data_IF_868660282538
#
_entry.id   IF_868660282538
#
_cell.length_a   1.000
_cell.length_b   1.000
_cell.length_c   1.000
_cell.angle_alpha   90.00
_cell.angle_beta   90.00
_cell.angle_gamma   90.00
#
_symmetry.space_group_name_H-M   'P 1'
#
loop_
_entity.id
_entity.type
_entity.pdbx_description
1 polymer ?
#
# COMPACT_ATOMS: atom_id res chain seq x y z
N UNK A 1 3.06 -6.32 -13.97
CA UNK A 1 1.71 -6.39 -13.55
C UNK A 1 2.53 -7.65 -12.39
N UNK A 2 1.93 -7.93 -11.44
CA UNK A 2 2.12 -8.78 -10.34
C UNK A 2 1.18 -9.76 -10.36
N UNK A 3 1.36 -11.31 -10.11
CA UNK A 3 0.05 -12.11 -9.58
C UNK A 3 0.85 -13.08 -9.44
N UNK A 4 -0.11 -13.58 -7.88
CA UNK A 4 0.23 -15.04 -6.81
C UNK A 4 -0.22 -16.42 -7.24
N UNK A 5 0.40 -16.95 -7.10
CA UNK A 5 0.14 -18.63 -7.23
C UNK A 5 -1.34 -18.22 -6.88
N UNK A 6 -2.34 -19.18 -7.55
CA UNK A 6 -3.69 -19.55 -6.99
C UNK A 6 -4.74 -18.06 -7.43
N UNK A 7 -3.94 -17.30 -8.13
CA UNK A 7 -4.84 -15.57 -8.29
C UNK A 7 -5.00 -15.58 -9.77
N UNK A 8 -6.55 -15.16 -9.37
CA UNK A 8 -7.41 -14.98 -11.06
C UNK A 8 -7.19 -13.54 -11.24
N UNK A 9 -6.26 -12.41 -12.10
CA UNK A 9 -6.80 -10.77 -12.12
C UNK A 9 -7.88 -10.87 -13.13
N UNK A 10 -8.93 -10.36 -12.83
CA UNK A 10 -9.34 -9.63 -13.68
C UNK A 10 -9.38 -8.20 -14.54
N UNK A 11 -9.30 -8.43 -15.97
CA UNK A 11 -8.70 -7.19 -16.15
C UNK A 11 -9.95 -6.50 -17.14
N UNK A 12 -9.99 -5.29 -18.12
CA UNK A 12 -10.64 -5.12 -18.94
C UNK A 12 -10.23 -4.69 -19.96
N UNK A 13 -9.53 -5.47 -21.50
CA UNK A 13 -8.99 -5.02 -22.64
C UNK A 13 -9.64 -3.74 -23.25
N UNK A 14 -9.12 -2.46 -22.85
CA UNK A 14 -10.31 -1.64 -24.00
C UNK A 14 -9.72 -1.32 -25.36
N UNK A 15 -10.47 -1.49 -26.70
CA UNK A 15 -9.87 -1.48 -28.06
C UNK A 15 -10.38 -0.41 -28.35
N UNK A 16 -9.52 0.41 -29.24
CA UNK A 16 -9.76 1.78 -30.07
C UNK A 16 -9.67 1.41 -31.33
N UNK A 17 -10.22 1.88 -32.31
CA UNK A 17 -9.60 1.73 -33.65
C UNK A 17 -9.34 3.05 -34.14
N UNK A 18 -8.70 3.48 -35.11
CA UNK A 18 -8.37 4.63 -35.91
C UNK A 18 -9.47 4.88 -36.61
N UNK A 19 -10.42 6.19 -36.42
CA UNK A 19 -11.78 6.65 -36.81
C UNK A 19 -11.28 6.65 -38.74
N UNK A 20 -9.83 7.13 -38.81
CA UNK A 20 -9.58 7.42 -40.33
C UNK A 20 -8.77 6.35 -41.10
N UNK A 21 -8.76 5.30 -40.80
CA UNK A 21 -8.65 4.04 -41.51
C UNK A 21 -9.89 3.17 -41.28
N UNK A 22 -10.17 2.63 -41.93
CA UNK A 22 -11.18 1.49 -42.43
C UNK A 22 -10.62 0.09 -42.48
N UNK A 23 -9.54 -0.01 -42.36
CA UNK A 23 -8.82 -1.67 -42.56
C UNK A 23 -9.05 -1.80 -41.26
N UNK A 24 -9.71 -2.97 -40.79
CA UNK A 24 -9.62 -3.40 -39.86
C UNK A 24 -8.92 -4.64 -39.28
N UNK A 25 -8.22 -5.04 -38.12
CA UNK A 25 -7.25 -6.44 -38.14
C UNK A 25 -8.38 -7.27 -38.29
N UNK A 26 -8.40 -8.74 -38.54
CA UNK A 26 -9.13 -9.80 -38.74
C UNK A 26 -9.32 -10.59 -37.16
N UNK A 27 -8.27 -10.53 -36.47
CA UNK A 27 -8.00 -11.01 -35.29
C UNK A 27 -7.07 -10.63 -34.26
N UNK A 28 -7.56 -10.00 -33.21
CA UNK A 28 -6.76 -9.85 -32.23
C UNK A 28 -6.38 -10.78 -31.08
N UNK A 29 -5.43 -11.63 -30.80
CA UNK A 29 -5.08 -12.53 -30.27
C UNK A 29 -4.12 -11.93 -28.94
N UNK A 30 -4.10 -12.41 -27.49
CA UNK A 30 -3.41 -12.23 -26.52
C UNK A 30 -3.25 -14.00 -26.05
N UNK A 31 -1.82 -13.83 -25.72
CA UNK A 31 -0.45 -15.25 -26.16
C UNK A 31 0.50 -15.00 -25.31
N UNK A 32 0.74 -15.81 -24.24
CA UNK A 32 1.86 -15.52 -24.21
C UNK A 32 3.35 -16.25 -24.29
N UNK A 33 4.18 -15.60 -23.84
CA UNK A 33 5.63 -16.17 -24.66
C UNK A 33 6.09 -17.98 -24.49
N UNK A 34 6.38 -18.38 -25.55
CA UNK A 34 7.03 -19.76 -25.34
C UNK A 34 7.57 -20.37 -24.07
N UNK A 35 6.88 -21.58 -23.56
CA UNK A 35 7.80 -22.11 -21.97
C UNK A 35 6.64 -21.54 -21.45
N UNK A 36 5.81 -20.76 -21.27
CA UNK A 36 4.65 -20.46 -20.01
C UNK A 36 4.11 -21.16 -19.85
N UNK A 37 3.82 -21.81 -18.83
CA UNK A 37 3.08 -22.72 -18.32
C UNK A 37 1.99 -22.73 -17.14
N UNK A 38 2.53 -21.63 -16.22
CA UNK A 38 1.63 -21.45 -15.17
C UNK A 38 1.22 -19.84 -15.41
N UNK A 39 0.70 -19.66 -16.76
CA UNK A 39 -0.12 -18.24 -16.90
C UNK A 39 -1.24 -18.60 -17.85
N UNK A 40 -2.46 -18.54 -18.13
CA UNK A 40 -3.45 -18.51 -18.69
C UNK A 40 -4.05 -17.20 -18.90
N UNK A 41 -4.84 -17.34 -19.99
CA UNK A 41 -5.41 -16.03 -20.12
C UNK A 41 -6.43 -16.34 -20.87
N UNK A 42 -7.83 -15.70 -20.81
CA UNK A 42 -9.61 -16.21 -20.89
C UNK A 42 -9.82 -14.98 -21.45
N UNK A 43 -10.62 -14.09 -22.56
CA UNK A 43 -10.75 -15.20 -23.65
C UNK A 43 -9.44 -14.82 -24.52
N UNK A 44 -8.76 -15.64 -24.84
CA UNK A 44 -7.31 -15.84 -26.05
C UNK A 44 -7.36 -15.31 -27.06
N UNK A 45 -8.62 -14.69 -27.67
CA UNK A 45 -9.10 -13.85 -28.83
C UNK A 45 -10.36 -12.74 -28.26
N UNK A 46 -9.54 -11.87 -28.71
CA UNK A 46 -10.67 -10.48 -28.58
C UNK A 46 -11.42 -10.23 -29.44
N UNK A 47 -12.75 -9.96 -29.74
CA UNK A 47 -13.63 -9.44 -30.88
C UNK A 47 -13.51 -8.40 -31.43
N UNK A 48 -13.32 -8.06 -32.63
CA UNK A 48 -13.41 -6.78 -33.82
C UNK A 48 -14.51 -6.48 -33.37
N UNK A 49 -14.09 -4.97 -32.34
CA UNK A 49 -15.58 -4.16 -31.66
C UNK A 49 -14.43 -3.26 -30.55
N UNK A 50 -15.46 -1.99 -30.63
CA UNK A 50 -14.37 -1.30 -29.91
C UNK A 50 -15.30 -1.28 -28.67
N UNK A 51 -15.07 -0.77 -27.52
CA UNK A 51 -15.29 -0.97 -25.83
C UNK A 51 -14.00 -1.95 -25.15
N UNK A 52 -14.75 -1.80 -24.19
CA UNK A 52 -13.74 -2.94 -22.61
C UNK A 52 -14.66 -4.32 -23.02
N UNK A 53 -13.72 -5.18 -22.94
CA UNK A 53 -13.75 -6.70 -23.07
C UNK A 53 -13.11 -7.00 -21.78
N UNK A 54 -13.96 -7.74 -21.09
CA UNK A 54 -13.22 -8.23 -19.70
C UNK A 54 -12.45 -9.67 -20.40
N UNK A 55 -11.19 -9.54 -19.68
CA UNK A 55 -10.33 -10.54 -19.72
C UNK A 55 -9.92 -10.87 -18.42
N UNK A 56 -9.61 -11.96 -18.11
CA UNK A 56 -8.78 -12.86 -16.96
C UNK A 56 -7.50 -13.21 -17.54
N UNK A 57 -6.82 -13.17 -16.41
CA UNK A 57 -4.84 -13.87 -16.28
C UNK A 57 -5.20 -14.26 -15.14
N UNK A 58 -5.46 -16.11 -15.45
CA UNK A 58 -5.09 -16.54 -14.07
C UNK A 58 -3.42 -17.63 -14.32
N UNK A 59 -3.04 -17.68 -12.68
CA UNK A 59 -1.86 -18.37 -12.55
C UNK A 59 -1.84 -19.26 -11.97
N UNK A 60 -1.37 -20.58 -12.36
CA UNK A 60 -1.66 -21.87 -11.63
C UNK A 60 -0.34 -22.06 -10.78
N UNK A 61 0.64 -21.33 -11.20
CA UNK A 61 2.25 -21.68 -10.79
C UNK A 61 3.06 -21.21 -10.23
N UNK A 62 3.72 -21.04 -9.64
CA UNK A 62 4.93 -20.13 -9.47
C UNK A 62 5.67 -20.15 -10.58
N UNK A 63 6.82 -18.67 -10.87
CA UNK A 63 7.47 -19.02 -12.04
C UNK A 63 8.69 -17.82 -11.39
N UNK A 64 9.70 -18.44 -11.90
CA UNK A 64 11.13 -17.37 -11.53
C UNK A 64 11.46 -16.06 -12.35
N UNK A 65 10.87 -16.19 -13.61
CA UNK A 65 11.31 -15.36 -14.92
C UNK A 65 10.22 -14.73 -15.22
N UNK A 66 10.26 -13.33 -15.22
CA UNK A 66 9.48 -12.28 -15.78
C UNK A 66 8.16 -12.95 -17.50
N UNK A 67 7.44 -12.90 -17.41
CA UNK A 67 6.58 -13.76 -18.54
C UNK A 67 6.36 -12.47 -18.99
N UNK A 68 5.61 -12.55 -20.03
CA UNK A 68 4.36 -11.51 -21.28
C UNK A 68 3.52 -11.73 -21.92
N UNK A 69 2.35 -11.66 -21.34
CA UNK A 69 1.55 -11.68 -22.41
C UNK A 69 1.33 -10.58 -23.61
N UNK A 70 1.57 -11.68 -25.01
CA UNK A 70 1.74 -10.03 -25.85
C UNK A 70 0.33 -10.43 -26.59
N UNK A 71 -0.04 -9.08 -26.81
CA UNK A 71 -1.41 -8.88 -27.82
C UNK A 71 -1.02 -8.81 -28.89
N UNK A 72 -1.41 -9.08 -30.20
CA UNK A 72 -1.11 -9.53 -31.53
C UNK A 72 -2.58 -9.39 -32.44
N UNK A 73 -2.14 -7.98 -33.55
CA UNK A 73 -3.09 -7.79 -34.20
C UNK A 73 -2.82 -8.18 -35.24
N UNK A 74 -3.61 -9.60 -35.93
CA UNK A 74 -3.11 -10.03 -37.35
C UNK A 74 -2.01 -10.47 -37.60
N UNK A 75 -0.99 -11.15 -36.50
CA UNK A 75 0.35 -11.77 -35.97
C UNK A 75 1.21 -10.76 -35.76
N UNK A 76 0.86 -9.45 -36.01
CA UNK A 76 1.48 -8.06 -36.01
C UNK A 76 1.55 -7.97 -34.26
N UNK A 77 2.68 -7.49 -33.22
CA UNK A 77 2.58 -6.98 -32.07
C UNK A 77 2.31 -5.58 -31.70
N UNK A 78 1.42 -5.39 -30.94
CA UNK A 78 0.38 -4.05 -30.75
C UNK A 78 0.48 -3.56 -29.60
N UNK A 79 1.28 -4.73 -28.69
CA UNK A 79 1.05 -4.66 -27.01
C UNK A 79 1.81 -5.73 -26.17
N UNK A 80 2.28 -5.36 -25.06
CA UNK A 80 2.43 -6.36 -24.22
C UNK A 80 2.42 -5.90 -22.78
N UNK A 81 1.83 -6.93 -21.66
CA UNK A 81 1.70 -6.69 -20.33
C UNK A 81 3.04 -7.70 -19.82
N UNK A 82 3.82 -7.21 -18.77
CA UNK A 82 5.01 -7.89 -18.54
C UNK A 82 4.53 -8.26 -17.47
N UNK A 83 4.74 -9.31 -17.05
CA UNK A 83 4.41 -10.32 -15.67
C UNK A 83 5.43 -10.66 -14.92
N UNK A 84 5.77 -10.06 -13.40
CA UNK A 84 7.23 -9.93 -12.88
C UNK A 84 7.19 -11.38 -12.20
N UNK A 85 8.26 -12.30 -11.61
CA UNK A 85 8.53 -13.13 -11.56
C UNK A 85 7.61 -13.45 -10.21
N UNK A 86 7.11 -14.79 -9.70
CA UNK A 86 6.57 -14.74 -8.04
C UNK A 86 7.19 -16.08 -7.47
N UNK A 87 7.89 -16.70 -8.11
CA UNK A 87 8.44 -17.65 -7.20
C UNK A 87 9.13 -17.56 -5.83
N UNK A 88 9.05 -17.99 -5.04
CA UNK A 88 8.84 -18.05 -3.18
C UNK A 88 10.29 -16.93 -2.67
N UNK A 89 11.38 -16.91 -3.95
CA UNK A 89 12.55 -15.85 -3.68
C UNK A 89 11.89 -14.37 -4.33
N UNK A 90 11.09 -14.16 -4.90
CA UNK A 90 10.65 -12.88 -4.96
C UNK A 90 9.58 -12.15 -4.43
N UNK A 91 9.16 -13.00 -3.41
CA UNK A 91 8.83 -12.88 -2.44
C UNK A 91 8.64 -12.03 -1.07
N UNK A 92 8.02 -11.68 -0.67
CA UNK A 92 8.62 -11.00 0.98
C UNK A 92 7.46 -11.35 2.16
N UNK A 93 7.37 -11.56 3.08
CA UNK A 93 6.87 -11.78 4.41
C UNK A 93 7.16 -10.25 5.58
N UNK A 94 6.09 -10.24 5.69
CA UNK A 94 6.50 -9.03 7.31
C UNK A 94 5.17 -9.19 8.48
N UNK A 95 5.61 -8.84 9.42
CA UNK A 95 4.95 -8.93 10.89
C UNK A 95 4.33 -7.93 10.68
N UNK A 96 3.28 -7.65 11.00
CA UNK A 96 2.18 -6.31 11.54
C UNK A 96 1.16 -6.68 12.69
N UNK A 97 1.57 -5.45 13.78
CA UNK A 97 1.02 -5.17 14.91
C UNK A 97 0.32 -4.54 14.86
N UNK A 98 -0.98 -3.92 14.86
CA UNK A 98 -1.56 -2.91 15.45
C UNK A 98 -1.94 -3.13 16.75
N UNK A 99 -1.72 -1.36 17.35
CA UNK A 99 -1.19 -1.58 18.59
C UNK A 99 -2.57 -0.19 19.35
N UNK A 100 -3.60 -0.64 19.68
CA UNK A 100 -4.98 0.28 19.99
C UNK A 100 -4.35 0.80 21.18
N UNK A 101 -4.00 2.25 21.33
CA UNK A 101 -2.84 2.87 22.70
C UNK A 101 -4.26 3.86 23.35
N UNK A 102 -4.33 3.41 24.48
CA UNK A 102 -5.41 4.17 25.29
C UNK A 102 -4.20 5.07 26.39
N UNK A 103 -5.33 6.84 26.09
CA UNK A 103 -4.56 8.35 26.40
C UNK A 103 -5.82 8.85 26.98
N UNK A 104 -5.55 10.14 27.68
CA UNK A 104 -6.40 10.94 28.60
C UNK A 104 -6.15 12.28 28.29
N UNK A 105 -6.63 13.10 27.11
CA UNK A 105 -5.95 13.78 26.38
C UNK A 105 -7.28 14.35 25.65
N UNK A 106 -8.39 14.02 26.06
CA UNK A 106 -9.63 14.84 25.55
C UNK A 106 -9.89 15.82 26.70
N UNK A 107 -11.05 16.88 26.44
CA UNK A 107 -11.58 17.91 27.11
C UNK A 107 -12.04 17.63 28.04
N UNK A 108 -12.63 16.02 28.72
CA UNK A 108 -13.44 15.55 29.47
C UNK A 108 -12.68 15.05 30.61
N UNK A 109 -11.12 14.79 29.81
CA UNK A 109 -10.52 13.39 30.71
C UNK A 109 -10.86 12.49 30.69
N UNK A 110 -11.55 11.97 29.78
CA UNK A 110 -11.83 10.33 29.89
C UNK A 110 -10.96 9.92 28.99
N UNK A 111 -10.66 8.44 30.09
CA UNK A 111 -9.70 7.70 28.84
C UNK A 111 -9.89 7.05 27.44
N UNK A 112 -9.18 7.36 26.31
CA UNK A 112 -10.26 6.51 24.97
C UNK A 112 -9.06 5.72 24.77
N UNK A 113 -9.30 5.12 23.96
CA UNK A 113 -8.54 3.57 23.02
C UNK A 113 -8.23 4.06 21.84
N UNK A 114 -8.12 4.51 21.01
CA UNK A 114 -7.54 4.28 19.55
C UNK A 114 -8.33 2.62 18.79
N UNK A 115 -9.26 3.77 17.63
CA UNK A 115 -9.63 2.06 16.78
C UNK A 115 -8.83 3.10 15.71
N UNK A 116 -8.23 1.33 15.08
CA UNK A 116 -8.11 1.54 13.39
C UNK A 116 -9.11 1.99 12.05
N UNK A 117 -8.57 2.13 11.38
CA UNK A 117 -9.99 2.33 10.48
C UNK A 117 -10.69 1.41 9.84
N UNK A 118 -11.91 1.52 9.65
CA UNK A 118 -12.25 0.53 8.88
C UNK A 118 -11.76 0.42 7.30
N UNK A 119 -11.74 -1.31 7.17
CA UNK A 119 -11.14 -0.99 5.55
C UNK A 119 -9.80 -1.03 5.75
N UNK A 120 -8.86 -0.46 6.58
CA UNK A 120 -7.53 -0.18 6.69
C UNK A 120 -6.56 -1.68 6.18
N UNK A 121 -6.52 -2.46 7.44
CA UNK A 121 -6.02 -3.46 7.29
C UNK A 121 -6.44 -4.37 6.17
N UNK A 122 -7.54 -4.35 5.93
CA UNK A 122 -7.98 -5.11 4.17
C UNK A 122 -7.12 -4.24 3.03
N UNK A 123 -7.52 -3.03 2.89
CA UNK A 123 -6.89 -2.04 1.68
C UNK A 123 -5.13 -2.41 1.71
N UNK A 124 -4.47 -2.51 3.11
CA UNK A 124 -3.05 -2.43 3.05
C UNK A 124 -2.65 -3.87 2.65
N UNK A 125 -3.54 -4.72 3.04
CA UNK A 125 -2.98 -6.36 2.64
C UNK A 125 -3.13 -6.83 1.33
N UNK A 126 -4.39 -5.84 0.79
CA UNK A 126 -4.66 -6.29 -0.95
C UNK A 126 -3.82 -5.12 -1.26
N UNK A 127 -2.74 -4.46 -1.13
CA UNK A 127 -2.15 -3.26 -1.84
C UNK A 127 -0.69 -4.27 -1.77
N UNK A 128 -0.20 -4.73 -0.15
CA UNK A 128 1.04 -5.34 -0.60
C UNK A 128 1.31 -6.66 -1.38
N UNK A 129 -0.12 -7.44 -1.97
CA UNK A 129 0.53 -8.04 -2.79
C UNK A 129 0.47 -7.47 -4.49
N UNK A 130 0.45 -6.67 -4.33
CA UNK A 130 0.87 -5.43 -5.46
C UNK A 130 2.60 -5.54 -5.54
N UNK A 131 3.06 -5.55 -4.13
CA UNK A 131 4.77 -5.60 -3.86
C UNK A 131 4.85 -7.30 -3.96
N UNK A 132 4.33 -8.11 -4.44
CA UNK A 132 4.46 -9.42 -3.65
C UNK A 132 4.92 -9.69 -1.63
N UNK A 133 4.62 -8.75 -1.72
CA UNK A 133 4.55 -8.97 0.16
C UNK A 133 3.30 -9.54 0.24
N UNK A 134 3.12 -10.57 1.31
CA UNK A 134 2.29 -11.10 2.62
C UNK A 134 2.70 -10.53 3.96
N UNK A 135 1.54 -11.58 4.60
CA UNK A 135 1.48 -11.39 6.11
C UNK A 135 0.86 -12.38 6.87
N UNK A 136 1.48 -13.70 6.70
CA UNK A 136 1.31 -14.83 6.64
C UNK A 136 0.53 -15.67 8.17
N UNK A 137 1.20 -14.58 9.20
CA UNK A 137 0.61 -14.61 10.37
C UNK A 137 -1.20 -14.36 10.53
N UNK A 138 -1.03 -13.34 9.61
CA UNK A 138 -2.40 -12.56 9.64
C UNK A 138 -2.13 -11.19 10.93
N UNK A 139 -2.65 -10.04 10.59
CA UNK A 139 -2.51 -8.78 11.34
C UNK A 139 -2.72 -9.04 13.03
N UNK A 140 -2.07 -9.07 13.59
CA UNK A 140 -1.90 -9.26 15.36
C UNK A 140 -2.59 -7.66 15.84
N UNK A 141 -3.20 -8.33 17.01
CA UNK A 141 -3.64 -7.00 17.79
C UNK A 141 -3.53 -7.19 19.05
N UNK A 142 -2.85 -5.82 19.95
CA UNK A 142 -3.01 -5.36 20.59
C UNK A 142 -4.11 -4.62 21.33
N UNK A 143 -5.10 -5.04 22.53
CA UNK A 143 -6.36 -4.30 22.37
C UNK A 143 -6.30 -3.06 23.00
N UNK A 144 -4.96 -2.96 23.91
CA UNK A 144 -4.70 -1.92 25.34
C UNK A 144 -3.23 -1.82 25.28
N UNK A 145 -2.69 -0.53 24.87
CA UNK A 145 -1.13 -0.27 25.14
C UNK A 145 -1.90 1.05 26.05
N UNK A 146 -1.29 1.29 27.36
CA UNK A 146 -2.13 1.96 28.72
C UNK A 146 -0.77 3.11 28.74
N UNK A 147 -1.32 4.68 27.90
CA UNK A 147 -0.31 5.91 27.95
C UNK A 147 -1.25 6.90 28.71
N UNK A 148 -2.01 6.36 29.82
CA UNK A 148 -2.90 7.61 30.56
C UNK A 148 -1.61 8.17 31.50
N UNK A 149 -0.46 7.73 31.87
CA UNK A 149 -0.06 8.46 32.78
C UNK A 149 0.48 9.82 32.47
N UNK A 150 0.42 10.75 33.65
CA UNK A 150 1.05 12.01 33.61
C UNK A 150 1.80 12.44 32.65
N UNK A 151 3.20 11.64 32.82
CA UNK A 151 4.55 11.81 32.14
C UNK A 151 4.09 11.78 30.98
N UNK A 152 3.50 10.38 29.79
CA UNK A 152 3.45 10.57 28.69
C UNK A 152 2.56 11.68 27.78
N UNK A 153 2.05 12.52 29.12
CA UNK A 153 1.23 13.45 27.98
C UNK A 153 2.00 14.68 27.95
N UNK A 154 2.65 15.02 29.76
CA UNK A 154 3.27 15.81 29.67
C UNK A 154 5.05 15.89 28.57
N UNK A 155 4.98 14.88 28.54
CA UNK A 155 6.38 14.06 27.21
C UNK A 155 6.26 14.53 25.60
N UNK A 156 5.13 14.03 25.41
CA UNK A 156 4.51 14.00 24.06
C UNK A 156 3.66 14.92 23.36
N UNK A 157 2.28 15.49 24.39
CA UNK A 157 1.77 16.72 23.83
C UNK A 157 2.03 18.04 24.19
N UNK A 158 1.11 19.11 23.49
CA UNK A 158 1.23 20.43 24.03
C UNK A 158 -0.32 20.98 24.20
N UNK A 159 -0.58 22.14 24.85
CA UNK A 159 -1.18 22.63 25.13
C UNK A 159 -2.07 23.45 23.29
N UNK A 160 -2.68 23.38 23.17
CA UNK A 160 -3.15 24.35 21.47
C UNK A 160 -4.98 24.63 22.15
N UNK A 161 -5.11 25.99 21.93
CA UNK A 161 -6.23 26.85 21.69
C UNK A 161 -7.10 26.26 23.49
N UNK A 162 -6.28 25.53 23.91
CA UNK A 162 -7.34 25.56 25.25
C UNK A 162 -7.37 23.76 25.35
N UNK A 163 -7.18 22.96 24.39
CA UNK A 163 -7.29 21.54 24.09
C UNK A 163 -5.01 20.88 24.51
N UNK A 164 -5.55 19.89 24.65
CA UNK A 164 -4.30 18.88 25.03
C UNK A 164 -4.07 18.30 23.47
N UNK A 165 -3.25 18.17 22.62
CA UNK A 165 -2.83 17.40 21.47
C UNK A 165 -0.94 16.65 21.22
N UNK A 166 -1.62 15.75 20.63
CA UNK A 166 -0.36 15.84 20.38
C UNK A 166 0.59 16.51 19.71
N UNK A 167 1.85 16.55 20.02
CA UNK A 167 3.26 17.29 19.42
C UNK A 167 4.32 16.71 18.03
N UNK A 168 3.64 16.43 17.07
CA UNK A 168 4.56 16.13 15.59
C UNK A 168 5.91 16.50 15.90
N UNK A 169 6.46 17.70 16.67
CA UNK A 169 8.10 17.85 16.86
C UNK A 169 8.29 16.82 17.67
N UNK A 170 7.94 16.02 18.56
CA UNK A 170 8.31 14.74 19.11
C UNK A 170 8.02 13.42 18.84
N UNK A 171 7.77 13.56 17.27
CA UNK A 171 7.19 11.97 17.06
C UNK A 171 8.39 11.15 17.29
N UNK A 172 9.85 11.35 17.37
CA UNK A 172 11.21 10.61 17.32
C UNK A 172 10.64 10.29 18.55
N UNK A 173 11.31 11.44 19.69
CA UNK A 173 10.90 10.70 20.93
C UNK A 173 10.21 10.14 21.35
N UNK A 174 8.31 10.13 20.99
CA UNK A 174 7.38 9.34 21.35
C UNK A 174 7.57 7.65 20.93
N UNK A 175 8.17 7.70 19.43
CA UNK A 175 8.93 6.43 19.12
C UNK A 175 9.44 5.47 19.88
N UNK A 176 10.48 6.31 20.61
CA UNK A 176 11.46 5.43 22.01
C UNK A 176 10.63 5.43 23.10
N UNK A 177 9.54 6.19 23.75
CA UNK A 177 8.92 6.21 24.43
C UNK A 177 7.73 5.00 23.93
N UNK A 178 6.76 4.83 23.17
CA UNK A 178 5.99 3.58 22.97
C UNK A 178 6.40 2.34 22.78
N UNK A 179 7.96 2.42 21.88
CA UNK A 179 8.46 1.32 22.10
C UNK A 179 9.21 0.54 23.35
N UNK A 180 9.58 1.80 24.56
CA UNK A 180 9.74 1.12 25.53
C UNK A 180 8.86 0.76 26.54
N UNK A 181 6.96 1.25 26.35
CA UNK A 181 5.89 0.90 26.95
C UNK A 181 5.55 -0.44 26.62
N UNK A 182 5.97 -0.66 24.84
CA UNK A 182 5.43 -1.85 24.52
C UNK A 182 6.53 -3.02 24.71
N UNK A 183 7.02 -2.58 25.68
CA UNK A 183 8.55 -3.87 25.61
C UNK A 183 8.21 -3.93 27.34
N UNK A 184 8.03 -3.14 28.08
CA UNK A 184 7.56 -3.44 29.12
C UNK A 184 6.65 -4.39 29.63
N UNK A 185 5.88 -4.22 28.74
CA UNK A 185 4.28 -5.10 28.97
C UNK A 185 4.63 -6.66 27.95
N UNK A 186 5.35 -6.24 27.05
CA UNK A 186 5.38 -7.69 25.76
C UNK A 186 6.84 -8.38 25.26
N UNK A 187 7.67 -7.39 26.55
CA UNK A 187 9.41 -7.67 25.95
C UNK A 187 9.79 -8.02 24.70
N UNK A 188 10.51 -8.71 24.12
CA UNK A 188 10.98 -8.65 22.50
C UNK A 188 9.71 -9.46 22.00
N UNK A 189 8.38 -9.60 21.92
CA UNK A 189 7.86 -10.57 20.87
C UNK A 189 6.86 -9.58 19.84
N UNK A 190 7.46 -8.19 19.80
CA UNK A 190 7.06 -7.32 18.40
C UNK A 190 8.43 -7.02 17.95
N UNK A 191 9.61 -6.97 18.37
CA UNK A 191 10.53 -6.29 17.93
C UNK A 191 10.43 -6.13 16.20
N UNK A 192 10.25 -8.02 15.64
CA UNK A 192 10.22 -7.59 14.17
C UNK A 192 9.22 -7.48 13.60
N UNK A 193 8.30 -6.84 14.23
CA UNK A 193 6.79 -6.68 13.44
C UNK A 193 7.05 -4.70 13.50
N UNK A 194 5.87 -4.31 12.02
CA UNK A 194 5.59 -3.41 11.75
C UNK A 194 4.84 -3.03 12.89
N UNK A 195 4.81 -2.26 13.67
CA UNK A 195 3.90 -1.44 14.94
C UNK A 195 3.29 -0.39 14.54
N UNK A 196 2.21 -0.56 14.29
CA UNK A 196 0.84 0.47 13.69
C UNK A 196 0.13 1.25 15.07
N UNK A 197 0.70 2.41 16.41
CA UNK A 197 -0.01 2.82 17.10
C UNK A 197 -1.23 3.39 16.76
N UNK A 198 -2.31 3.64 17.35
CA UNK A 198 -3.31 3.77 16.89
C UNK A 198 -3.80 4.80 18.15
N UNK A 199 -4.01 5.80 17.83
CA UNK A 199 -4.87 6.99 18.96
C UNK A 199 -6.23 6.99 18.75
N UNK A 200 -6.63 7.23 19.68
CA UNK A 200 -8.30 8.33 19.35
C UNK A 200 -8.07 10.05 19.47
N UNK A 201 -7.48 10.56 19.98
CA UNK A 201 -6.50 11.65 19.84
C UNK A 201 -6.35 12.36 18.36
N UNK A 202 -6.29 13.81 18.09
CA UNK A 202 -6.38 14.58 17.13
C UNK A 202 -4.33 15.05 17.24
N UNK A 203 -3.59 14.91 16.09
CA UNK A 203 -2.40 15.97 16.09
C UNK A 203 -2.37 17.14 15.04
N UNK A 204 -2.43 18.17 15.63
CA UNK A 204 -2.65 19.02 14.65
C UNK A 204 -2.05 18.91 13.38
N UNK A 205 -2.85 19.31 12.32
CA UNK A 205 -2.43 18.83 10.16
C UNK A 205 -2.20 17.80 10.07
N UNK A 206 -1.50 16.36 10.99
CA UNK A 206 -1.62 15.23 10.30
C UNK A 206 -2.72 14.33 10.97
N UNK A 207 -3.17 12.95 10.00
CA UNK A 207 -3.91 12.04 10.15
C UNK A 207 -2.91 10.99 10.58
N UNK A 208 -1.78 11.18 10.83
CA UNK A 208 -0.72 9.77 10.82
C UNK A 208 0.56 10.05 10.16
N UNK A 209 1.84 9.92 10.84
CA UNK A 209 3.17 9.60 10.45
C UNK A 209 3.56 8.26 10.63
N UNK A 210 4.83 8.07 10.01
CA UNK A 210 5.76 6.92 9.33
C UNK A 210 6.99 7.11 9.83
N UNK A 211 7.96 6.39 9.95
CA UNK A 211 9.79 6.82 9.73
C UNK A 211 9.78 6.30 8.99
N UNK A 212 10.71 6.81 7.87
CA UNK A 212 11.29 6.14 6.67
C UNK A 212 12.18 4.88 6.52
N UNK A 213 11.86 4.00 6.04
CA UNK A 213 12.43 2.40 6.17
C UNK A 213 12.73 1.82 7.96
N UNK A 214 11.67 2.27 9.13
CA UNK A 214 11.49 2.23 10.15
C UNK A 214 10.52 1.06 10.15
N UNK A 215 10.07 0.19 11.00
CA UNK A 215 8.90 -0.42 11.38
C UNK A 215 7.90 0.23 12.23
N UNK A 216 7.94 1.74 12.16
CA UNK A 216 7.35 2.19 13.11
C UNK A 216 6.20 3.31 12.33
N UNK A 217 5.18 3.32 12.78
CA UNK A 217 3.89 4.24 12.29
C UNK A 217 2.96 4.77 13.68
N UNK A 218 2.45 5.94 13.75
CA UNK A 218 1.40 6.47 14.38
C UNK A 218 0.16 6.68 13.46
N UNK A 219 -0.93 6.87 14.03
CA UNK A 219 -2.22 7.17 13.64
C UNK A 219 -3.15 7.84 14.49
N UNK A 220 -3.88 8.91 14.15
CA UNK A 220 -4.31 10.04 14.86
C UNK A 220 -6.12 9.63 14.73
N UNK A 221 -6.63 10.19 15.47
CA UNK A 221 -8.00 10.98 14.72
C UNK A 221 -7.99 11.46 14.16
N UNK A 222 -9.33 10.64 12.71
CA UNK A 222 -9.00 11.55 11.55
C UNK A 222 -8.68 10.54 10.47
N UNK A 223 -7.93 9.67 10.60
CA UNK A 223 -6.84 8.76 9.40
C UNK A 223 -8.00 7.69 8.62
N UNK A 224 -7.99 7.14 7.51
CA UNK A 224 -8.79 6.35 7.32
C UNK A 224 -8.36 5.23 6.74
N UNK A 225 -8.71 4.14 6.13
CA UNK A 225 -8.66 2.90 5.50
C UNK A 225 -7.08 2.97 4.65
N UNK A 226 -7.05 4.42 3.60
CA UNK A 226 -6.13 4.30 2.80
C UNK A 226 -4.59 5.32 3.80
N UNK A 227 -5.05 5.71 4.92
CA UNK A 227 -3.72 6.49 5.71
C UNK A 227 -3.16 5.36 6.33
N UNK A 228 -3.60 4.01 6.70
CA UNK A 228 -3.33 3.09 6.93
C UNK A 228 -2.23 2.71 6.23
N UNK A 229 -2.73 2.18 5.00
CA UNK A 229 -1.25 1.24 4.04
C UNK A 229 -0.39 2.80 3.64
N UNK A 230 -0.88 4.24 3.55
CA UNK A 230 -0.28 5.32 3.22
C UNK A 230 1.01 5.27 4.34
N UNK A 231 1.08 5.17 5.30
CA UNK A 231 2.29 5.12 6.28
C UNK A 231 2.69 4.44 6.52
N UNK A 232 2.47 3.27 6.31
CA UNK A 232 3.14 1.79 6.05
C UNK A 232 4.22 1.53 4.77
N UNK A 233 3.86 1.96 4.29
CA UNK A 233 4.44 1.97 2.66
C UNK A 233 5.83 3.17 2.64
N UNK A 234 5.84 4.44 4.15
CA UNK A 234 6.85 4.92 4.19
C UNK A 234 7.85 3.94 5.15
N UNK A 235 7.72 2.89 6.11
CA UNK A 235 8.04 1.91 6.67
C UNK A 235 8.95 1.34 5.59
N UNK A 236 8.43 1.21 4.59
CA UNK A 236 9.05 0.38 3.46
C UNK A 236 9.58 0.90 2.66
N UNK A 237 10.32 2.04 2.98
CA UNK A 237 11.04 2.85 2.38
C UNK A 237 10.56 3.42 1.17
N UNK A 238 9.59 4.31 0.76
CA UNK A 238 8.43 4.56 -0.13
C UNK A 238 8.64 5.72 0.50
N UNK A 239 9.11 6.71 -0.44
CA UNK A 239 8.72 8.30 -0.78
C UNK A 239 7.52 8.48 -1.26
N UNK A 240 6.62 9.52 -1.08
CA UNK A 240 5.82 10.10 -2.13
C UNK A 240 5.81 10.32 -3.36
N UNK A 241 5.09 9.84 -4.20
CA UNK A 241 5.44 9.90 -5.53
C UNK A 241 5.40 11.01 -6.48
N UNK A 242 4.96 12.14 -5.70
CA UNK A 242 5.37 13.63 -6.03
C UNK A 242 6.66 14.36 -5.50
N UNK A 243 7.48 13.73 -4.76
CA UNK A 243 8.37 14.13 -4.35
C UNK A 243 9.44 14.13 -5.35
N UNK A 244 9.97 14.72 -5.78
CA UNK A 244 10.84 14.67 -7.14
C UNK A 244 12.34 15.57 -6.60
N UNK A 245 11.80 15.78 -5.74
CA UNK A 245 12.78 17.19 -4.65
C UNK A 245 14.28 16.18 -4.22
N UNK A 246 14.08 14.70 -4.12
CA UNK A 246 15.02 13.65 -3.39
C UNK A 246 14.71 12.62 -4.50
N UNK A 247 16.26 12.96 -5.49
CA UNK A 247 16.06 12.05 -6.73
C UNK A 247 16.45 10.37 -5.91
N UNK A 248 16.83 10.59 -5.29
CA UNK A 248 17.98 9.09 -4.49
C UNK A 248 16.26 8.30 -4.16
N UNK A 249 15.49 9.24 -3.37
CA UNK A 249 13.79 8.59 -2.97
C UNK A 249 12.69 8.69 -4.52
N UNK A 250 12.96 9.12 -5.37
CA UNK A 250 11.78 9.32 -6.01
C UNK A 250 12.34 10.22 -7.52
N UNK A 251 13.15 8.84 -8.02
CA UNK A 251 13.66 9.26 -9.35
C UNK A 251 12.71 9.81 -10.47
N UNK A 252 11.27 9.85 -10.05
CA UNK A 252 10.34 9.66 -11.25
C UNK A 252 9.46 10.59 -10.54
N UNK A 253 8.83 12.20 -10.86
CA UNK A 253 7.66 12.85 -9.88
C UNK A 253 6.57 12.60 -10.74
N UNK A 254 5.54 12.14 -9.94
CA UNK A 254 4.00 12.44 -10.37
C UNK A 254 3.49 13.64 -10.72
N UNK A 255 2.49 13.81 -11.13
CA UNK A 255 2.02 14.96 -10.84
C UNK A 255 0.87 14.92 -9.62
N UNK A 256 1.27 15.78 -8.64
CA UNK A 256 0.30 15.78 -7.26
C UNK A 256 -0.82 15.68 -7.18
N UNK A 257 -1.84 14.52 -6.70
CA UNK A 257 -3.29 14.89 -6.89
C UNK A 257 -3.38 13.94 -7.97
N UNK A 258 -2.67 13.72 -9.04
CA UNK A 258 -3.27 12.95 -10.49
C UNK A 258 -3.05 11.42 -10.37
N UNK A 259 -2.60 10.76 -9.42
CA UNK A 259 -2.63 9.09 -9.16
C UNK A 259 -3.40 8.34 -8.51
N UNK A 260 -3.55 6.96 -8.37
CA UNK A 260 -4.75 6.01 -7.67
C UNK A 260 -3.33 5.36 -6.85
N UNK A 261 -2.06 6.07 -6.43
CA UNK A 261 -0.96 5.40 -5.72
C UNK A 261 -1.09 5.57 -4.13
N UNK A 262 -0.79 4.69 -3.83
CA UNK A 262 -0.63 4.55 -2.06
C UNK A 262 -0.34 6.09 -1.34
N UNK A 263 0.90 6.31 -2.49
CA UNK A 263 1.80 7.35 -1.66
C UNK A 263 1.41 9.19 -2.22
N UNK A 264 0.20 8.81 -3.20
CA UNK A 264 -0.13 10.48 -3.55
C UNK A 264 -1.03 11.01 -2.21
N UNK A 265 -1.51 12.12 -2.25
CA UNK A 265 -2.59 12.29 -1.53
C UNK A 265 -3.85 13.12 -2.86
N UNK A 266 -3.88 12.21 -3.37
CA UNK A 266 -5.10 12.64 -4.66
C UNK A 266 -6.72 12.31 -3.45
N UNK A 267 -6.51 12.21 -2.59
CA UNK A 267 -7.68 12.26 -1.62
C UNK A 267 -8.30 13.94 -1.54
N UNK A 268 -7.10 14.87 -2.09
CA UNK A 268 -7.38 16.06 -1.95
C UNK A 268 -7.63 16.76 -3.46
N UNK A 269 -7.72 15.88 -4.49
CA UNK A 269 -8.25 16.11 -5.98
C UNK A 269 -9.64 16.61 -5.64
N UNK A 270 -10.10 17.19 -6.69
CA UNK A 270 -11.66 17.36 -6.83
C UNK A 270 -12.03 17.14 -9.02
N UNK A 271 -12.89 15.65 -8.87
CA UNK A 271 -13.24 14.74 -7.68
C UNK A 271 -12.24 13.91 -7.01
N UNK A 272 -12.28 13.56 -5.59
CA UNK A 272 -11.37 12.75 -5.09
C UNK A 272 -10.98 11.67 -5.52
N UNK A 273 -9.61 11.00 -5.85
CA UNK A 273 -9.23 9.73 -6.47
C UNK A 273 -9.47 9.09 -5.82
N UNK A 274 -9.64 7.60 -5.49
CA UNK A 274 -9.61 6.59 -4.70
C UNK A 274 -7.94 6.14 -4.91
N UNK A 275 -7.08 6.24 -3.54
CA UNK A 275 -5.67 5.43 -3.76
C UNK A 275 -5.87 4.42 -3.23
N UNK A 276 -5.65 3.06 -4.27
CA UNK A 276 -5.31 1.67 -4.24
C UNK A 276 -4.46 1.20 -4.81
N UNK A 277 -3.17 1.61 -5.58
CA UNK A 277 -2.03 0.87 -6.19
C UNK A 277 -0.71 1.07 -5.76
N UNK A 278 0.22 0.41 -6.35
CA UNK A 278 1.30 0.70 -6.21
C UNK A 278 2.53 0.59 -7.59
N UNK A 279 3.45 1.72 -7.94
CA UNK A 279 3.25 1.43 -8.94
C UNK A 279 4.80 0.34 -8.73
N UNK A 280 5.23 -0.07 -10.48
CA UNK A 280 6.28 -0.87 -10.88
C UNK A 280 7.71 -0.37 -10.05
N UNK A 281 7.64 1.46 -10.02
CA UNK A 281 9.30 1.40 -10.05
C UNK A 281 9.26 1.30 -7.90
N UNK A 282 8.22 1.72 -7.32
CA UNK A 282 8.09 1.13 -6.12
C UNK A 282 8.25 -0.16 -5.32
N UNK A 283 7.72 -1.22 -6.34
CA UNK A 283 7.68 -2.34 -6.50
C UNK A 283 9.39 -3.13 -6.14
N UNK A 284 9.73 -1.89 -7.17
CA UNK A 284 11.60 -2.47 -7.34
C UNK A 284 11.62 -1.93 -6.16
N UNK A 285 12.00 -0.50 -5.69
CA UNK A 285 12.51 -0.03 -4.03
C UNK A 285 12.47 -1.24 -3.23
N UNK A 286 10.82 -1.68 -2.94
CA UNK A 286 10.79 -2.65 -2.33
C UNK A 286 11.54 -3.83 -2.34
N UNK A 287 11.79 -4.27 -3.38
CA UNK A 287 12.24 -5.44 -3.49
C UNK A 287 13.66 -5.59 -3.98
N UNK A 288 14.25 -4.36 -3.94
CA UNK A 288 15.45 -4.08 -4.13
C UNK A 288 16.93 -3.58 -2.83
N UNK A 289 15.84 -3.38 -1.73
CA UNK A 289 16.35 -3.18 -0.84
C UNK A 289 16.87 -4.37 -0.06
N UNK A 290 16.72 -5.74 -0.38
CA UNK A 290 17.44 -6.72 0.35
C UNK A 290 18.01 -7.53 -0.88
#
# INVERSE_FOLDING_TARGET
>A
MTIMNGVVANLNAVIKFNPGKKDRPKMIKLEFGEGCKELSVSPSTLPIKEGAIPITITCSGEFDKEQVLLVKADEKECGKIRILPNAKQHQKEIKVVVIQVKTCLNETQQAMTGTIAEGGPELFTETLKQALISVPEGIKYIKELDCTNKEFTEAYCKELRGSVVFDFEKAFEMKGGLNKILYKFHRNTYDEYYKLFIFADKCPGINGYAFFDEKHACFFNGHNASTVGHEVYHCLGLAHTFDYRNPERCEIGYKYKCTNNMLDYSYHADPPITRNSLFYLQWKYINSLL
#
